data_IF_814236145664
#
_entry.id   IF_814236145664
#
_cell.length_a   1.000
_cell.length_b   1.000
_cell.length_c   1.000
_cell.angle_alpha   90.00
_cell.angle_beta   90.00
_cell.angle_gamma   90.00
#
_symmetry.space_group_name_H-M   'P 1'
#
loop_
_entity.id
_entity.type
_entity.pdbx_description
1 polymer ?
#
# COMPACT_ATOMS: atom_id res chain seq x y z
N UNK A 1 -1.20 34.94 -30.98
CA UNK A 1 -1.53 33.55 -31.18
C UNK A 1 -0.69 32.76 -31.88
N UNK A 2 0.21 31.72 -31.11
CA UNK A 2 1.66 30.94 -31.82
C UNK A 2 1.21 30.09 -31.17
N UNK A 3 0.79 29.16 -32.31
CA UNK A 3 0.64 27.51 -32.40
C UNK A 3 1.50 26.44 -31.72
N UNK A 4 1.33 26.15 -30.66
CA UNK A 4 2.41 25.16 -29.66
C UNK A 4 2.40 23.83 -30.63
N UNK A 5 3.70 24.13 -31.34
CA UNK A 5 4.05 22.54 -32.55
C UNK A 5 3.61 21.44 -31.37
N UNK A 6 2.77 20.44 -31.30
CA UNK A 6 2.72 19.50 -30.40
C UNK A 6 4.09 18.17 -30.91
N UNK A 7 5.12 18.40 -29.88
CA UNK A 7 6.00 17.74 -30.17
C UNK A 7 5.83 16.25 -29.95
N UNK A 8 5.83 15.21 -31.48
CA UNK A 8 5.65 13.71 -31.56
C UNK A 8 5.70 13.33 -30.24
N UNK A 9 5.03 12.88 -28.73
CA UNK A 9 5.05 11.59 -28.22
C UNK A 9 6.01 10.59 -28.51
N UNK A 10 7.36 10.40 -28.20
CA UNK A 10 8.03 8.99 -28.62
C UNK A 10 7.70 8.46 -27.83
N UNK A 11 7.09 6.60 -28.32
CA UNK A 11 7.11 6.12 -27.46
C UNK A 11 7.99 5.26 -26.58
N UNK A 12 7.73 5.64 -25.13
CA UNK A 12 9.24 4.62 -24.90
C UNK A 12 8.74 3.28 -23.75
N UNK A 13 8.72 2.09 -24.84
CA UNK A 13 8.01 1.31 -23.81
C UNK A 13 9.13 1.03 -22.00
N UNK A 14 7.57 0.71 -21.59
CA UNK A 14 8.50 0.20 -20.00
C UNK A 14 9.72 -1.00 -19.70
N UNK A 15 10.48 -1.30 -19.14
CA UNK A 15 11.55 -1.76 -19.34
C UNK A 15 10.82 -3.01 -18.27
N UNK A 16 11.40 -4.22 -18.43
CA UNK A 16 10.83 -5.22 -18.03
C UNK A 16 10.84 -5.21 -16.17
N UNK A 17 11.60 -4.55 -15.46
CA UNK A 17 12.23 -4.04 -13.78
C UNK A 17 10.50 -3.13 -13.91
N UNK A 18 10.21 -1.82 -14.60
CA UNK A 18 9.51 -1.27 -14.05
C UNK A 18 8.23 -1.85 -14.82
N UNK A 19 7.45 -3.10 -15.17
CA UNK A 19 6.58 -3.68 -15.49
C UNK A 19 6.08 -4.37 -14.43
N UNK A 20 7.35 -5.10 -13.95
CA UNK A 20 7.65 -6.43 -12.65
C UNK A 20 7.27 -5.21 -11.63
N UNK A 21 7.74 -3.58 -11.24
CA UNK A 21 7.36 -2.81 -10.28
C UNK A 21 6.02 -2.50 -10.28
N UNK A 22 5.46 -2.04 -11.43
CA UNK A 22 4.22 -1.26 -11.16
C UNK A 22 3.23 -2.71 -10.67
N UNK A 23 3.12 -3.79 -11.40
CA UNK A 23 2.55 -4.99 -10.74
C UNK A 23 2.52 -5.45 -9.82
N UNK A 24 3.63 -5.64 -8.83
CA UNK A 24 3.71 -5.51 -7.56
C UNK A 24 3.10 -4.72 -7.00
N UNK A 25 3.78 -3.41 -6.98
CA UNK A 25 3.09 -2.18 -6.18
C UNK A 25 1.51 -1.70 -6.69
N UNK A 26 1.15 -1.66 -7.80
CA UNK A 26 0.12 -1.60 -8.07
C UNK A 26 0.43 -0.10 -8.60
N UNK A 27 1.28 0.55 -8.87
CA UNK A 27 0.90 1.98 -9.20
C UNK A 27 1.50 1.78 -10.82
N UNK A 28 1.19 2.75 -10.98
CA UNK A 28 0.61 3.49 -12.79
C UNK A 28 1.60 5.23 -13.05
N UNK A 29 1.88 5.98 -12.08
CA UNK A 29 2.07 7.14 -12.09
C UNK A 29 3.06 6.98 -12.59
N UNK A 30 4.13 7.63 -13.49
CA UNK A 30 5.19 7.81 -13.70
C UNK A 30 6.67 8.34 -12.93
N UNK A 31 5.60 9.18 -12.11
CA UNK A 31 6.54 9.71 -10.83
C UNK A 31 6.97 8.88 -9.74
N UNK A 32 5.76 7.85 -9.36
CA UNK A 32 5.97 6.73 -8.40
C UNK A 32 6.26 6.16 -9.27
N UNK A 33 6.60 5.85 -10.36
CA UNK A 33 7.93 4.78 -10.84
C UNK A 33 9.10 5.10 -10.72
N UNK A 34 9.46 6.80 -11.00
CA UNK A 34 10.70 7.04 -10.80
C UNK A 34 11.11 6.84 -9.60
N UNK A 35 10.55 7.39 -8.06
CA UNK A 35 11.05 7.47 -6.82
C UNK A 35 11.11 5.10 -6.53
N UNK A 36 10.26 4.43 -7.16
CA UNK A 36 10.07 2.75 -7.18
C UNK A 36 11.68 2.89 -7.70
N UNK A 37 11.47 2.87 -8.88
CA UNK A 37 13.55 2.66 -9.78
C UNK A 37 14.45 3.31 -8.58
N UNK A 38 14.24 4.19 -7.61
CA UNK A 38 14.86 4.34 -6.70
C UNK A 38 15.31 3.47 -5.75
N UNK A 39 14.62 2.64 -5.47
CA UNK A 39 14.74 1.33 -4.22
C UNK A 39 15.95 0.42 -4.82
N UNK A 40 16.51 -0.07 -4.46
CA UNK A 40 17.61 -1.30 -4.44
C UNK A 40 16.88 -2.85 -4.75
N UNK A 41 16.72 -3.26 -5.81
CA UNK A 41 16.11 -4.92 -5.74
C UNK A 41 16.05 -5.42 -4.55
N UNK A 42 16.97 -5.82 -3.76
CA UNK A 42 16.97 -6.25 -2.15
C UNK A 42 15.41 -5.89 -1.63
N UNK A 43 15.69 -4.54 -1.62
CA UNK A 43 13.95 -3.71 -0.72
C UNK A 43 13.13 -3.59 -1.61
N UNK A 44 13.31 -3.99 -2.74
CA UNK A 44 11.77 -4.35 -3.50
C UNK A 44 11.16 -5.86 -3.14
N UNK A 45 12.06 -6.62 -3.36
CA UNK A 45 12.28 -8.25 -2.99
C UNK A 45 11.76 -8.20 -1.33
N UNK A 46 12.44 -7.51 -0.73
CA UNK A 46 11.62 -7.53 0.75
C UNK A 46 10.37 -6.96 1.23
N UNK A 47 10.22 -5.79 0.37
CA UNK A 47 9.30 -5.27 0.42
C UNK A 47 7.94 -6.12 0.09
N UNK A 48 8.15 -6.90 -1.21
CA UNK A 48 7.03 -8.08 -1.54
C UNK A 48 7.02 -9.11 -0.46
N UNK A 49 8.04 -9.38 -0.18
CA UNK A 49 7.95 -10.52 1.23
C UNK A 49 7.31 -10.27 2.29
N UNK A 50 7.30 -8.65 2.69
CA UNK A 50 6.82 -8.18 3.95
C UNK A 50 4.66 -8.61 3.46
N UNK A 51 4.74 -7.87 2.08
CA UNK A 51 3.21 -7.89 1.93
C UNK A 51 2.54 -9.21 1.85
N UNK A 52 3.14 -10.05 1.42
CA UNK A 52 2.77 -11.67 1.45
C UNK A 52 2.64 -12.08 3.03
N UNK A 53 2.96 -11.65 3.71
CA UNK A 53 3.63 -11.95 4.73
C UNK A 53 2.24 -11.66 5.86
N UNK A 54 1.72 -10.65 5.57
CA UNK A 54 0.69 -10.00 6.68
C UNK A 54 1.23 -9.31 8.16
N UNK A 55 1.32 -8.15 8.55
CA UNK A 55 2.17 -7.67 9.95
C UNK A 55 2.74 -9.05 10.55
N UNK A 56 4.36 -8.94 10.83
CA UNK A 56 5.42 -9.62 11.81
C UNK A 56 6.18 -8.58 12.73
N UNK A 57 5.97 -8.64 14.09
CA UNK A 57 6.52 -8.22 15.22
C UNK A 57 8.61 -8.42 14.41
N UNK A 58 9.15 -7.60 14.27
CA UNK A 58 10.86 -8.64 14.07
C UNK A 58 11.55 -8.05 15.48
N UNK A 59 12.68 -8.79 15.69
CA UNK A 59 13.59 -8.61 16.10
C UNK A 59 14.63 -7.91 15.26
N UNK A 60 15.10 -7.01 16.23
CA UNK A 60 16.84 -7.05 15.18
C UNK A 60 17.90 -7.06 14.74
N UNK A 61 17.39 -8.50 14.94
CA UNK A 61 18.60 -9.89 15.07
C UNK A 61 17.81 -10.59 13.55
N UNK A 62 16.38 -10.21 13.26
CA UNK A 62 15.75 -11.07 12.71
C UNK A 62 16.09 -10.56 10.76
N UNK A 63 15.91 -11.09 9.42
CA UNK A 63 15.96 -10.22 8.37
C UNK A 63 14.54 -10.95 7.96
N UNK A 64 14.13 -10.17 7.25
CA UNK A 64 12.69 -10.61 6.41
C UNK A 64 12.41 -12.26 5.83
N UNK A 65 13.62 -12.11 5.23
CA UNK A 65 13.54 -13.29 4.48
C UNK A 65 13.78 -14.33 5.51
N UNK A 66 14.58 -14.43 6.61
CA UNK A 66 14.37 -15.19 7.86
C UNK A 66 13.26 -15.95 8.59
N UNK A 67 12.47 -14.92 9.00
CA UNK A 67 11.42 -14.84 9.72
C UNK A 67 10.57 -16.04 8.95
N UNK A 68 10.07 -16.91 9.86
CA UNK A 68 8.97 -18.14 9.91
C UNK A 68 7.91 -18.17 10.75
N UNK A 69 7.66 -16.98 11.66
CA UNK A 69 6.62 -16.47 12.65
C UNK A 69 5.95 -16.24 11.90
N UNK A 70 4.62 -16.54 10.75
CA UNK A 70 3.81 -15.59 10.43
C UNK A 70 2.63 -15.62 11.81
N UNK A 71 2.18 -14.79 12.34
CA UNK A 71 0.86 -14.99 13.63
C UNK A 71 1.76 -14.10 14.84
N UNK A 72 2.16 -13.06 15.07
CA UNK A 72 2.44 -12.57 16.33
C UNK A 72 2.40 -10.77 15.35
N UNK A 73 1.33 -11.09 15.58
CA UNK A 73 0.46 -9.33 15.64
C UNK A 73 0.91 -8.18 16.39
N UNK A 74 1.74 -7.39 16.11
CA UNK A 74 2.01 -6.33 16.72
C UNK A 74 0.73 -5.43 17.70
N UNK A 75 0.63 -5.34 18.90
CA UNK A 75 -0.81 -5.28 19.20
C UNK A 75 -0.95 -3.70 18.47
N UNK A 76 -2.08 -3.41 18.28
CA UNK A 76 -2.83 -2.11 17.74
C UNK A 76 -2.52 -1.05 19.23
N UNK A 77 -2.51 -1.26 20.28
CA UNK A 77 -2.14 -0.85 21.45
C UNK A 77 -0.62 -0.19 21.59
N UNK A 78 0.22 -0.65 20.51
CA UNK A 78 1.45 -0.61 20.92
C UNK A 78 2.02 0.69 19.64
N UNK A 79 1.03 0.53 18.77
CA UNK A 79 1.54 1.34 17.76
C UNK A 79 0.81 3.13 18.36
N UNK A 80 0.12 2.94 18.99
CA UNK A 80 -1.08 4.32 19.94
C UNK A 80 0.57 4.67 20.83
N UNK A 81 0.86 3.61 21.46
CA UNK A 81 2.23 3.66 22.67
C UNK A 81 3.21 4.53 22.16
N UNK A 82 3.70 4.08 20.88
CA UNK A 82 4.89 4.46 20.27
C UNK A 82 4.76 6.20 19.51
N UNK A 83 3.39 6.22 19.14
CA UNK A 83 2.57 7.46 18.51
C UNK A 83 2.71 8.35 19.68
N UNK A 84 2.74 8.13 21.17
CA UNK A 84 2.34 9.15 22.20
C UNK A 84 4.10 9.51 22.65
N UNK A 85 4.88 8.56 22.95
CA UNK A 85 6.55 8.59 22.86
C UNK A 85 7.30 8.72 22.26
N UNK A 86 6.86 8.92 20.86
CA UNK A 86 7.81 9.09 19.52
C UNK A 86 9.38 9.83 20.10
N UNK A 87 8.54 11.28 20.86
CA UNK A 87 9.88 12.21 21.09
C UNK A 87 10.85 11.41 22.19
N UNK A 88 10.81 10.31 22.67
CA UNK A 88 12.09 9.53 23.01
C UNK A 88 12.81 8.83 22.41
N UNK A 89 12.71 8.66 21.17
CA UNK A 89 13.19 7.85 19.83
C UNK A 89 14.63 8.81 19.82
N UNK A 90 15.48 8.51 18.95
CA UNK A 90 16.93 9.28 18.32
C UNK A 90 16.40 9.55 17.46
N UNK A 91 14.75 8.76 16.59
CA UNK A 91 14.69 9.85 15.42
C UNK A 91 13.38 10.31 15.62
N UNK A 92 13.19 10.78 16.75
CA UNK A 92 11.59 11.04 16.96
C UNK A 92 10.86 12.44 15.34
N UNK A 93 11.92 12.54 14.52
CA UNK A 93 11.29 13.44 13.45
C UNK A 93 10.97 12.36 12.60
N UNK A 94 11.89 11.37 11.84
CA UNK A 94 10.98 10.48 11.58
C UNK A 94 9.82 9.60 11.80
N UNK A 95 10.17 9.26 12.93
CA UNK A 95 8.95 8.12 13.58
C UNK A 95 7.77 9.77 13.29
N UNK A 96 7.53 10.93 13.92
CA UNK A 96 6.29 11.42 13.61
C UNK A 96 6.04 12.27 12.33
N UNK A 97 6.60 11.94 11.33
CA UNK A 97 6.39 12.30 9.54
C UNK A 97 6.02 11.06 9.37
N UNK A 98 6.34 9.63 9.79
CA UNK A 98 5.95 8.43 9.39
C UNK A 98 4.05 8.58 9.96
N UNK A 99 4.34 9.18 11.31
CA UNK A 99 2.66 8.43 11.98
C UNK A 99 1.77 9.87 11.17
N UNK A 100 2.58 10.80 10.88
CA UNK A 100 1.70 11.92 9.91
C UNK A 100 1.11 10.93 8.67
N UNK A 101 1.85 10.32 8.08
CA UNK A 101 1.78 9.79 6.54
C UNK A 101 0.51 8.84 6.52
N UNK A 102 1.02 7.78 8.01
CA UNK A 102 -0.07 6.89 8.06
C UNK A 102 -1.17 6.84 8.85
N UNK A 103 -1.36 8.67 9.46
CA UNK A 103 -2.39 8.94 9.96
C UNK A 103 -3.42 9.53 8.37
N UNK A 104 -2.82 10.16 7.38
CA UNK A 104 -3.08 10.46 6.95
C UNK A 104 -3.88 9.07 5.42
N UNK A 105 -2.94 8.68 5.37
CA UNK A 105 -3.26 7.34 4.31
C UNK A 105 -4.51 6.29 5.03
N UNK A 106 -5.12 6.47 6.61
CA UNK A 106 -5.82 5.66 7.35
C UNK A 106 -6.96 6.74 7.45
N UNK A 107 -6.69 7.90 7.31
CA UNK A 107 -8.34 9.08 7.11
C UNK A 107 -8.81 8.87 5.99
N UNK A 108 -8.22 8.54 4.91
CA UNK A 108 -8.00 8.23 3.65
C UNK A 108 -8.86 7.26 3.02
N UNK A 109 -8.57 6.21 4.02
CA UNK A 109 -9.15 4.87 3.68
C UNK A 109 -10.72 4.43 4.07
N UNK A 110 -10.43 5.02 5.09
CA UNK A 110 -11.91 5.08 6.15
C UNK A 110 -13.01 6.02 5.37
N UNK A 111 -12.69 7.38 5.12
CA UNK A 111 -13.46 7.77 4.28
C UNK A 111 -13.76 7.18 2.99
N UNK A 112 -12.82 6.78 1.90
CA UNK A 112 -13.13 5.99 0.92
C UNK A 112 -14.35 4.57 1.24
N UNK A 113 -13.99 3.93 2.45
CA UNK A 113 -14.57 3.28 3.02
C UNK A 113 -16.16 3.40 3.15
N UNK A 114 -16.32 4.48 4.01
CA UNK A 114 -17.59 5.21 3.72
C UNK A 114 -17.96 5.93 2.51
N UNK A 115 -17.55 5.92 2.00
CA UNK A 115 -17.63 6.70 0.66
C UNK A 115 -18.10 5.65 -0.32
N UNK A 116 -17.65 4.31 -0.62
CA UNK A 116 -17.58 3.45 -1.51
C UNK A 116 -18.22 2.34 -0.11
N UNK A 117 -19.23 1.83 0.40
CA UNK A 117 -19.69 1.21 1.21
C UNK A 117 -20.00 -0.64 0.50
N UNK A 118 -19.73 -1.23 1.13
CA UNK A 118 -19.75 -2.67 0.76
C UNK A 118 -21.35 -3.04 0.47
N UNK A 119 -21.63 -2.94 -0.54
CA UNK A 119 -23.37 -3.07 -0.67
C UNK A 119 -23.87 -4.30 0.06
N UNK A 120 -24.65 -3.81 0.63
CA UNK A 120 -25.33 -4.87 1.72
C UNK A 120 -26.24 -5.95 1.13
N UNK A 121 -25.91 -6.95 1.35
CA UNK A 121 -26.53 -8.22 0.98
C UNK A 121 -27.67 -8.03 0.65
N UNK A 122 -28.13 -7.93 -0.65
CA UNK A 122 -29.31 -7.57 -1.77
C UNK A 122 -30.57 -6.87 -0.77
N UNK A 123 -30.51 -5.29 -0.98
CA UNK A 123 -31.44 -4.96 -0.99
C UNK A 123 -32.78 -5.28 -2.36
N UNK A 124 -33.60 -5.77 -2.20
CA UNK A 124 -35.13 -6.28 -2.75
C UNK A 124 -34.88 -5.41 -4.27
N UNK A 125 -34.59 -3.97 -3.69
CA UNK A 125 -34.88 -3.09 -4.72
C UNK A 125 -33.70 -3.43 -5.81
N UNK A 126 -33.04 -3.94 -6.11
CA UNK A 126 -32.11 -4.37 -7.02
C UNK A 126 -32.40 -5.19 -8.29
N UNK A 127 -33.14 -6.02 -7.71
CA UNK A 127 -33.78 -7.12 -9.01
C UNK A 127 -34.42 -5.87 -10.05
N UNK A 128 -35.57 -4.95 -9.13
CA UNK A 128 -36.13 -4.04 -10.46
C UNK A 128 -35.43 -3.25 -11.39
N UNK A 129 -34.69 -2.48 -11.07
CA UNK A 129 -33.65 -1.53 -11.91
C UNK A 129 -32.85 -2.47 -12.35
N UNK A 130 -32.53 -3.60 -12.56
CA UNK A 130 -31.80 -4.75 -13.25
C UNK A 130 -32.10 -4.73 -14.61
N UNK A 131 -33.55 -3.79 -15.17
CA UNK A 131 -33.65 -3.85 -16.36
C UNK A 131 -33.71 -2.84 -16.77
N UNK A 132 -33.45 -1.70 -16.52
CA UNK A 132 -33.15 -0.84 -16.52
C UNK A 132 -31.46 -0.46 -17.29
N UNK A 133 -31.82 0.43 -18.42
CA UNK A 133 -30.36 0.42 -19.64
C UNK A 133 -29.21 1.05 -18.79
N UNK A 134 -29.46 1.85 -18.02
CA UNK A 134 -28.50 2.94 -17.44
C UNK A 134 -27.83 2.26 -16.85
N UNK A 135 -28.72 1.46 -15.74
CA UNK A 135 -27.98 0.71 -14.46
C UNK A 135 -27.32 -0.14 -15.00
N UNK A 136 -27.87 -1.10 -16.01
CA UNK A 136 -27.06 -2.46 -16.59
C UNK A 136 -25.60 -1.45 -16.79
N UNK A 137 -25.42 -0.80 -17.46
CA UNK A 137 -24.29 0.16 -17.96
C UNK A 137 -23.79 0.22 -17.26
N UNK A 138 -24.16 1.01 -16.57
CA UNK A 138 -23.17 1.48 -14.55
C UNK A 138 -22.76 0.11 -14.32
N UNK A 139 -23.51 -1.01 -13.95
CA UNK A 139 -23.20 -2.01 -13.01
C UNK A 139 -22.47 -3.27 -13.63
N UNK A 140 -22.26 -2.96 -15.12
CA UNK A 140 -21.54 -3.89 -15.70
C UNK A 140 -19.69 -4.16 -15.32
N UNK A 141 -19.54 -5.70 -15.29
CA UNK A 141 -18.38 -5.66 -14.98
C UNK A 141 -16.58 -5.59 -15.55
N UNK A 142 -17.68 -5.01 -16.75
CA UNK A 142 -16.42 -4.78 -17.62
C UNK A 142 -15.50 -3.31 -16.88
N UNK A 143 -14.39 -3.75 -17.03
CA UNK A 143 -13.01 -2.55 -16.69
C UNK A 143 -13.53 -1.58 -17.49
N UNK A 144 -13.96 -1.35 -18.36
CA UNK A 144 -13.52 -0.04 -19.55
C UNK A 144 -15.09 0.45 -20.01
N UNK A 145 -15.03 0.70 -18.65
CA UNK A 145 -16.79 1.76 -18.44
C UNK A 145 -17.10 2.87 -20.00
N UNK A 146 -15.96 3.34 -20.62
CA UNK A 146 -15.43 4.14 -21.56
C UNK A 146 -15.74 3.47 -23.10
N UNK A 147 -15.28 2.57 -23.45
CA UNK A 147 -15.60 1.78 -24.29
C UNK A 147 -16.85 0.95 -24.70
N UNK A 148 -17.77 0.89 -23.66
CA UNK A 148 -19.34 0.22 -23.79
C UNK A 148 -19.83 1.70 -23.55
N UNK A 149 -19.66 2.71 -22.87
CA UNK A 149 -20.24 3.81 -23.25
C UNK A 149 -20.74 4.24 -24.45
N UNK A 150 -19.81 4.62 -25.67
CA UNK A 150 -19.96 5.16 -26.41
C UNK A 150 -20.87 4.79 -27.60
N UNK A 151 -20.56 2.82 -27.73
CA UNK A 151 -21.31 1.98 -28.07
C UNK A 151 -23.13 2.10 -27.94
N UNK A 152 -23.03 2.55 -26.71
CA UNK A 152 -24.75 1.77 -25.53
C UNK A 152 -25.16 3.90 -26.12
N UNK A 153 -24.58 4.84 -26.10
CA UNK A 153 -24.79 6.29 -25.84
C UNK A 153 -26.29 6.89 -26.73
N UNK A 154 -26.02 6.20 -27.77
CA UNK A 154 -27.80 6.56 -28.45
C UNK A 154 -28.43 6.25 -28.00
N UNK A 155 -28.46 4.51 -27.84
CA UNK A 155 -30.05 3.98 -27.20
C UNK A 155 -29.97 4.88 -25.90
N UNK A 156 -29.01 4.77 -24.59
CA UNK A 156 -29.70 6.25 -23.70
C UNK A 156 -30.33 7.39 -23.82
N UNK A 157 -29.74 8.19 -25.54
CA UNK A 157 -30.83 9.31 -25.29
C UNK A 157 -31.77 8.78 -26.21
N UNK A 158 -32.20 7.96 -26.52
CA UNK A 158 -33.91 7.52 -26.85
C UNK A 158 -34.85 7.09 -25.76
N UNK A 159 -34.20 7.26 -24.05
CA UNK A 159 -34.76 6.80 -23.50
C UNK A 159 -35.65 8.45 -22.58
N UNK A 160 -36.76 8.37 -22.11
CA UNK A 160 -37.88 9.28 -22.00
C UNK A 160 -37.06 9.58 -20.81
N UNK A 161 -37.31 11.09 -20.10
CA UNK A 161 -37.10 11.78 -18.86
C UNK A 161 -38.23 11.65 -18.65
N UNK A 162 -38.08 11.43 -16.82
CA UNK A 162 -39.00 11.24 -15.81
C UNK A 162 -39.73 12.50 -15.78
N UNK A 163 -41.17 12.15 -15.83
CA UNK A 163 -42.09 13.43 -15.75
C UNK A 163 -42.00 14.16 -14.16
N UNK A 164 -41.16 13.63 -13.35
CA UNK A 164 -41.16 14.41 -12.21
C UNK A 164 -39.86 14.65 -12.28
N UNK A 165 -39.69 16.06 -11.64
CA UNK A 165 -38.22 16.66 -11.63
C UNK A 165 -37.66 15.92 -10.28
N UNK A 166 -36.85 14.91 -10.64
CA UNK A 166 -35.83 14.35 -8.96
C UNK A 166 -35.08 15.56 -8.91
N UNK A 167 -34.96 15.83 -7.34
CA UNK A 167 -33.68 16.65 -7.24
C UNK A 167 -32.48 16.00 -6.78
N UNK A 168 -31.35 15.98 -7.60
CA UNK A 168 -30.08 15.28 -7.26
C UNK A 168 -29.90 13.70 -7.37
N UNK A 169 -29.07 12.79 -7.10
CA UNK A 169 -29.18 11.82 -7.51
C UNK A 169 -29.55 10.41 -6.93
N UNK A 170 -30.79 11.32 -6.34
CA UNK A 170 -31.85 9.84 -5.37
C UNK A 170 -32.41 9.16 -6.64
N UNK A 171 -32.46 7.79 -6.63
CA UNK A 171 -33.59 7.13 -7.14
C UNK A 171 -34.78 7.21 -6.59
N UNK A 172 -36.15 7.11 -7.85
CA UNK A 172 -37.62 7.05 -7.34
C UNK A 172 -37.93 5.73 -6.55
N UNK A 173 -38.29 5.42 -5.24
CA UNK A 173 -38.98 4.65 -4.97
C UNK A 173 -40.19 3.85 -6.44
N UNK A 174 -40.19 2.97 -6.37
CA UNK A 174 -40.79 1.77 -7.48
C UNK A 174 -41.58 1.36 -6.72
N UNK A 175 -42.98 1.41 -7.20
CA UNK A 175 -44.05 0.56 -6.43
C UNK A 175 -44.64 -0.51 -7.43
N UNK A 176 -45.37 -1.26 -7.20
CA UNK A 176 -45.49 -2.44 -7.73
C UNK A 176 -46.59 -1.96 -9.21
N UNK A 177 -47.55 -0.81 -9.35
CA UNK A 177 -47.57 -0.53 -10.54
C UNK A 177 -46.56 0.21 -11.39
N UNK A 178 -45.28 0.50 -11.13
CA UNK A 178 -44.51 1.75 -11.54
C UNK A 178 -43.47 0.87 -12.83
N UNK A 179 -43.81 -0.55 -13.42
CA UNK A 179 -42.90 -1.16 -14.21
C UNK A 179 -42.46 0.23 -15.65
N UNK A 180 -43.48 1.11 -15.91
CA UNK A 180 -42.88 1.65 -17.05
C UNK A 180 -41.94 2.91 -16.54
N UNK A 181 -41.51 3.31 -15.50
CA UNK A 181 -40.70 4.24 -15.03
C UNK A 181 -39.32 3.13 -14.68
N UNK A 182 -39.43 2.36 -15.22
CA UNK A 182 -37.92 1.55 -15.44
C UNK A 182 -37.16 1.90 -16.30
N UNK A 183 -38.23 2.25 -17.55
CA UNK A 183 -37.48 2.83 -18.79
C UNK A 183 -37.19 4.38 -19.36
N UNK A 184 -37.28 4.88 -17.85
CA UNK A 184 -36.71 6.45 -18.04
C UNK A 184 -35.20 6.54 -18.03
N UNK A 185 -34.88 7.68 -18.27
CA UNK A 185 -33.31 7.92 -18.33
C UNK A 185 -33.18 8.37 -16.54
N UNK A 186 -32.38 8.22 -16.15
CA UNK A 186 -31.81 8.55 -15.18
C UNK A 186 -29.95 9.00 -15.44
N UNK A 187 -29.48 9.81 -14.42
CA UNK A 187 -28.24 10.07 -14.88
C UNK A 187 -27.68 8.72 -14.20
N UNK A 188 -26.41 8.40 -14.69
CA UNK A 188 -25.57 7.73 -14.39
C UNK A 188 -25.33 7.24 -12.55
N UNK A 189 -24.87 8.51 -12.09
CA UNK A 189 -24.60 8.21 -11.17
C UNK A 189 -25.34 8.51 -9.96
N UNK A 190 -27.12 8.06 -10.79
CA UNK A 190 -28.04 7.58 -9.33
C UNK A 190 -28.04 6.14 -9.17
N UNK A 191 -27.21 5.36 -9.87
CA UNK A 191 -26.99 4.09 -9.74
C UNK A 191 -25.71 3.62 -9.29
N UNK A 192 -24.73 4.54 -9.29
CA UNK A 192 -23.56 4.11 -8.68
C UNK A 192 -23.66 5.17 -6.80
N UNK A 193 -23.67 4.52 -6.18
CA UNK A 193 -24.21 4.63 -4.61
C UNK A 193 -22.44 5.67 -4.40
N UNK A 194 -22.15 6.23 -3.75
CA UNK A 194 -21.39 7.28 -3.45
C UNK A 194 -21.92 8.15 -2.17
N UNK A 195 -21.53 8.19 -1.46
CA UNK A 195 -21.87 8.72 0.40
C UNK A 195 -20.56 9.88 0.49
N UNK A 196 -21.03 10.65 0.89
CA UNK A 196 -20.07 11.79 1.68
C UNK A 196 -19.55 11.12 2.91
N UNK A 197 -18.22 10.92 2.97
CA UNK A 197 -17.33 10.69 3.97
C UNK A 197 -18.32 11.15 5.82
N UNK A 198 -18.14 12.51 5.34
CA UNK A 198 -18.52 13.27 6.72
C UNK A 198 -19.94 13.30 7.23
N UNK A 199 -20.86 13.36 6.05
CA UNK A 199 -22.55 13.33 6.88
C UNK A 199 -23.06 11.83 6.77
N UNK A 200 -22.37 10.67 5.99
CA UNK A 200 -22.80 9.40 5.62
C UNK A 200 -24.00 9.37 4.30
N UNK A 201 -24.44 10.45 4.35
CA UNK A 201 -25.63 10.70 3.27
C UNK A 201 -25.03 10.52 1.84
N UNK A 202 -25.78 9.76 1.02
CA UNK A 202 -25.90 9.88 -0.48
C UNK A 202 -25.50 11.39 -1.17
N UNK A 203 -24.14 11.08 -1.71
CA UNK A 203 -24.09 11.98 -2.68
C UNK A 203 -25.17 12.83 -3.93
N UNK A 204 -25.52 14.28 -3.65
CA UNK A 204 -26.54 13.95 -4.42
C UNK A 204 -26.15 15.00 -5.85
N UNK A 205 -25.10 15.90 -6.20
CA UNK A 205 -24.25 15.95 -7.07
C UNK A 205 -23.10 15.61 -6.92
N UNK A 206 -22.43 16.37 -8.65
CA UNK A 206 -21.09 16.31 -8.38
C UNK A 206 -20.12 16.61 -8.01
N UNK A 207 -20.51 18.07 -7.53
CA UNK A 207 -20.12 18.96 -6.86
C UNK A 207 -19.42 18.36 -5.19
N UNK A 208 -20.49 18.06 -4.72
CA UNK A 208 -20.16 17.38 -3.44
C UNK A 208 -18.98 16.02 -3.43
N UNK A 209 -18.86 15.08 -4.21
CA UNK A 209 -17.87 13.90 -4.57
C UNK A 209 -16.85 15.00 -4.98
N UNK A 210 -16.64 16.05 -5.73
CA UNK A 210 -15.23 16.60 -5.94
C UNK A 210 -15.10 17.40 -4.76
N UNK A 211 -15.58 17.99 -3.90
CA UNK A 211 -15.44 18.90 -3.19
C UNK A 211 -14.67 17.76 -1.81
N UNK A 212 -15.26 16.37 -1.89
CA UNK A 212 -14.45 15.52 -0.99
C UNK A 212 -12.78 14.83 -1.40
N UNK A 213 -13.19 14.74 -2.83
CA UNK A 213 -11.87 14.76 -3.72
C UNK A 213 -10.68 15.73 -3.33
N UNK A 214 -11.02 16.83 -3.78
CA UNK A 214 -10.28 17.85 -3.31
C UNK A 214 -9.78 18.15 -1.59
N UNK A 215 -10.25 17.99 -0.72
CA UNK A 215 -9.94 17.54 0.59
C UNK A 215 -8.63 16.71 0.70
N UNK A 216 -8.88 15.52 0.27
CA UNK A 216 -8.13 14.30 0.04
C UNK A 216 -6.65 14.79 -0.94
N UNK A 217 -7.01 15.44 -1.64
CA UNK A 217 -5.84 15.90 -3.10
C UNK A 217 -5.03 17.22 -1.74
N UNK A 218 -5.36 17.93 -1.13
CA UNK A 218 -4.89 19.00 -1.05
C UNK A 218 -4.21 18.77 0.57
N UNK A 219 -4.82 17.75 1.22
CA UNK A 219 -3.78 16.55 2.38
C UNK A 219 -2.75 16.39 1.94
N UNK A 220 -3.50 15.33 0.78
CA UNK A 220 -2.06 14.78 0.03
C UNK A 220 -0.61 15.19 -0.11
N UNK A 221 -1.34 16.67 -0.91
CA UNK A 221 -0.05 17.48 -0.85
C UNK A 221 0.76 17.71 0.16
N UNK A 222 0.05 18.50 0.95
CA UNK A 222 1.08 19.14 2.03
C UNK A 222 1.77 18.21 2.73
N UNK A 223 0.97 16.72 3.12
CA UNK A 223 1.99 15.60 3.16
C UNK A 223 3.17 15.29 2.74
N UNK A 224 3.18 15.09 1.39
CA UNK A 224 4.25 15.18 -0.21
C UNK A 224 4.96 16.75 0.19
N UNK A 225 4.68 17.88 0.66
CA UNK A 225 5.76 19.06 0.64
C UNK A 225 6.52 18.70 2.02
N UNK A 226 5.86 18.29 3.51
CA UNK A 226 6.79 18.04 4.18
C UNK A 226 7.71 16.96 4.24
N UNK A 227 7.06 15.85 3.76
CA UNK A 227 8.28 14.71 3.25
C UNK A 227 9.60 14.89 2.83
N UNK A 228 9.12 15.89 1.67
CA UNK A 228 10.24 16.80 0.59
C UNK A 228 11.24 17.27 1.43
N UNK A 229 10.29 18.58 2.48
CA UNK A 229 11.45 18.89 3.22
C UNK A 229 12.33 18.23 4.14
N UNK A 230 11.87 16.90 4.44
CA UNK A 230 12.13 16.01 5.87
C UNK A 230 12.90 15.39 5.59
N UNK A 231 13.10 14.63 4.00
CA UNK A 231 14.07 13.84 3.05
C UNK A 231 15.17 13.56 3.59
N UNK A 232 16.01 14.22 4.75
CA UNK A 232 17.23 13.60 5.07
C UNK A 232 16.91 12.97 6.45
N UNK A 233 15.59 13.13 7.32
CA UNK A 233 15.65 12.60 8.20
C UNK A 233 14.68 11.60 8.34
N UNK A 234 14.61 11.32 6.79
CA UNK A 234 13.49 9.95 6.75
C UNK A 234 14.37 8.86 6.36
N UNK A 235 14.62 7.56 6.68
CA UNK A 235 15.03 6.27 5.57
C UNK A 235 14.55 6.34 4.70
N UNK A 236 15.47 6.14 3.44
CA UNK A 236 14.99 6.35 2.28
C UNK A 236 14.57 5.56 1.53
N UNK A 237 13.68 4.16 1.71
CA UNK A 237 13.22 3.34 1.62
C UNK A 237 11.52 3.79 2.28
N UNK A 238 11.15 4.02 3.21
CA UNK A 238 10.07 4.63 4.37
C UNK A 238 10.00 6.13 3.12
N UNK A 239 10.79 6.91 2.70
CA UNK A 239 10.73 8.22 2.15
C UNK A 239 9.91 7.60 0.94
N UNK A 240 10.84 6.96 -0.17
CA UNK A 240 10.09 6.69 -1.65
C UNK A 240 8.55 6.03 -1.20
N UNK A 241 8.85 5.03 -1.02
CA UNK A 241 7.26 4.02 0.15
C UNK A 241 6.58 5.09 0.09
N UNK A 242 6.08 6.11 0.45
CA UNK A 242 5.28 7.41 1.14
C UNK A 242 5.58 8.37 -0.11
N UNK A 243 5.82 8.81 -1.08
CA UNK A 243 6.03 9.54 -1.80
C UNK A 243 4.77 8.53 -3.08
N UNK A 244 5.52 7.17 -3.10
CA UNK A 244 5.03 6.23 -4.37
C UNK A 244 3.39 6.62 -4.29
N UNK A 245 2.71 5.98 -2.81
CA UNK A 245 1.58 6.20 -2.72
C UNK A 245 0.86 7.53 -2.54
N UNK A 246 1.68 8.73 -2.10
CA UNK A 246 0.64 10.07 -2.05
C UNK A 246 0.85 10.57 -3.38
N UNK A 247 1.65 10.29 -4.27
CA UNK A 247 1.91 10.55 -5.79
C UNK A 247 0.64 9.66 -6.61
N UNK A 248 0.53 8.32 -5.87
CA UNK A 248 -0.12 7.53 -7.08
C UNK A 248 -1.82 8.20 -6.88
N UNK A 249 -1.96 8.66 -5.32
CA UNK A 249 -3.41 9.24 -4.30
C UNK A 249 -3.51 10.31 -5.29
N UNK A 250 -2.31 11.14 -5.13
CA UNK A 250 -3.27 12.63 -5.77
C UNK A 250 -3.30 11.91 -7.56
N UNK A 251 -2.48 11.26 -8.27
CA UNK A 251 -2.86 11.36 -9.60
C UNK A 251 -4.31 10.81 -9.88
N UNK A 252 -4.75 9.85 -9.15
CA UNK A 252 -6.20 8.92 -9.25
C UNK A 252 -7.06 10.07 -8.64
N UNK A 253 -6.86 11.12 -7.95
CA UNK A 253 -7.70 12.00 -7.38
C UNK A 253 -8.14 13.01 -8.26
N UNK A 254 -6.55 13.35 -8.96
CA UNK A 254 -6.90 14.95 -9.79
C UNK A 254 -7.70 14.41 -11.09
N UNK A 255 -7.40 13.59 -11.73
CA UNK A 255 -8.33 12.67 -12.17
C UNK A 255 -9.71 13.08 -12.56
N UNK A 256 -10.39 13.19 -11.03
CA UNK A 256 -11.81 13.31 -10.59
C UNK A 256 -12.20 14.66 -10.59
N UNK A 257 -11.07 15.81 -10.38
CA UNK A 257 -11.32 16.97 -10.17
C UNK A 257 -11.30 17.69 -11.99
N UNK A 258 -10.45 16.67 -12.79
CA UNK A 258 -10.52 17.40 -14.04
C UNK A 258 -12.34 17.06 -14.84
N UNK A 259 -13.02 16.46 -14.28
CA UNK A 259 -14.13 15.70 -15.04
C UNK A 259 -15.42 16.88 -14.56
N UNK A 260 -15.58 17.92 -15.93
CA UNK A 260 -17.16 18.73 -15.45
C UNK A 260 -16.71 20.21 -15.13
N UNK A 261 -15.55 20.57 -15.16
CA UNK A 261 -15.14 21.73 -15.00
C UNK A 261 -16.01 23.02 -15.84
N UNK A 262 -15.82 22.57 -17.10
CA UNK A 262 -16.61 23.50 -18.31
C UNK A 262 -18.38 23.58 -18.24
N UNK A 263 -18.76 22.72 -17.16
CA UNK A 263 -20.25 22.40 -16.93
C UNK A 263 -20.94 21.58 -17.65
N UNK A 264 -21.89 20.87 -17.69
CA UNK A 264 -22.98 19.93 -18.26
C UNK A 264 -23.19 20.70 -19.65
N UNK A 265 -23.24 21.05 -20.35
CA UNK A 265 -24.59 21.34 -21.45
C UNK A 265 -24.85 19.94 -22.42
N UNK A 266 -25.53 20.09 -21.96
CA UNK A 266 -27.12 19.09 -22.76
C UNK A 266 -26.76 17.41 -22.22
N UNK A 267 -27.84 16.65 -22.50
CA UNK A 267 -28.36 15.36 -21.76
C UNK A 267 -26.71 14.32 -22.52
N UNK A 268 -26.73 14.04 -23.44
CA UNK A 268 -24.87 13.16 -23.89
C UNK A 268 -24.05 13.50 -23.10
N UNK A 269 -23.71 15.06 -22.82
CA UNK A 269 -22.35 15.65 -22.31
C UNK A 269 -22.39 15.04 -20.85
N UNK A 270 -23.68 15.07 -20.39
CA UNK A 270 -24.09 15.14 -18.65
C UNK A 270 -23.49 13.38 -18.76
N UNK A 271 -23.88 12.62 -19.48
CA UNK A 271 -23.89 11.02 -19.44
C UNK A 271 -22.49 10.68 -19.77
N UNK A 272 -21.50 11.13 -20.21
CA UNK A 272 -20.48 11.27 -21.00
C UNK A 272 -19.61 11.25 -19.62
N UNK A 273 -19.84 12.71 -19.20
CA UNK A 273 -19.06 12.70 -17.62
C UNK A 273 -19.29 12.47 -16.50
N UNK A 274 -20.50 11.71 -16.52
CA UNK A 274 -20.92 10.62 -15.51
C UNK A 274 -20.57 9.34 -15.66
N UNK A 275 -20.37 9.24 -16.42
CA UNK A 275 -19.62 7.67 -16.64
C UNK A 275 -18.13 7.59 -16.42
N UNK A 276 -17.49 9.00 -17.16
CA UNK A 276 -16.17 8.92 -16.67
C UNK A 276 -16.23 9.07 -15.31
N UNK A 277 -16.65 10.02 -14.52
CA UNK A 277 -16.53 10.01 -12.87
C UNK A 277 -16.67 8.77 -12.31
N UNK A 278 -17.92 8.11 -13.04
CA UNK A 278 -17.58 6.83 -12.07
C UNK A 278 -17.09 6.18 -12.52
N UNK A 279 -16.30 6.20 -13.22
CA UNK A 279 -14.80 5.17 -13.73
C UNK A 279 -13.90 6.03 -13.36
N UNK A 280 -13.53 7.31 -12.89
CA UNK A 280 -12.65 7.35 -11.75
C UNK A 280 -13.08 7.34 -10.47
N UNK A 281 -13.85 6.92 -10.02
CA UNK A 281 -14.15 6.82 -8.52
C UNK A 281 -14.07 5.05 -8.52
N UNK A 282 -14.12 4.48 -9.55
CA UNK A 282 -13.55 3.12 -9.62
C UNK A 282 -12.26 3.05 -9.81
N UNK A 283 -11.35 3.41 -9.84
CA UNK A 283 -9.89 3.58 -10.55
C UNK A 283 -9.52 3.90 -8.82
N UNK A 284 -9.48 5.04 -8.71
CA UNK A 284 -9.79 5.47 -6.89
C UNK A 284 -9.91 4.42 -6.01
N UNK A 285 -11.02 3.77 -5.84
CA UNK A 285 -11.04 2.50 -5.56
C UNK A 285 -10.09 1.42 -5.15
N UNK A 286 -10.14 1.64 -6.52
CA UNK A 286 -8.51 0.08 -6.83
C UNK A 286 -7.40 0.34 -6.52
N UNK A 287 -7.25 1.48 -6.68
CA UNK A 287 -5.43 1.97 -6.65
C UNK A 287 -5.27 2.55 -5.00
N UNK A 288 -6.42 2.92 -4.46
CA UNK A 288 -6.16 3.03 -3.01
C UNK A 288 -5.93 2.04 -2.23
N UNK A 289 -7.37 0.89 -2.33
CA UNK A 289 -6.81 -0.59 -2.22
C UNK A 289 -5.59 -1.21 -2.91
N UNK A 290 -5.22 -1.14 -3.46
CA UNK A 290 -3.91 -1.64 -3.87
C UNK A 290 -2.67 -0.79 -3.43
N UNK A 291 -2.60 0.66 -2.51
CA UNK A 291 -2.05 1.07 -1.77
C UNK A 291 -2.03 0.44 -0.47
N UNK A 292 -2.95 0.20 0.51
CA UNK A 292 -3.76 0.08 1.42
C UNK A 292 -3.16 -1.74 1.54
N UNK A 293 -3.61 -2.20 0.61
CA UNK A 293 -2.89 -3.74 0.52
C UNK A 293 -1.48 -4.13 0.32
N UNK A 294 -0.47 -3.78 -0.20
CA UNK A 294 0.49 -3.32 -0.52
C UNK A 294 1.92 -2.70 -0.07
N UNK A 295 1.20 -1.04 -0.60
CA UNK A 295 2.57 -0.08 -0.31
C UNK A 295 2.33 0.03 1.44
N UNK A 296 1.15 0.39 1.85
CA UNK A 296 1.32 0.47 3.19
C UNK A 296 1.69 -0.35 4.27
N UNK A 297 1.61 -1.86 4.14
CA UNK A 297 2.12 -2.94 4.96
C UNK A 297 3.84 -2.64 4.91
N UNK A 298 4.21 -2.44 3.54
CA UNK A 298 5.82 -2.28 3.40
C UNK A 298 6.27 -0.67 4.36
N UNK A 299 5.62 0.60 4.29
CA UNK A 299 5.69 1.65 5.09
C UNK A 299 5.79 1.34 6.12
N UNK A 300 5.13 0.50 6.98
CA UNK A 300 4.89 0.18 8.29
C UNK A 300 5.98 -0.45 9.07
N UNK A 301 6.59 -1.67 7.63
CA UNK A 301 7.57 -2.14 7.90
C UNK A 301 9.13 -1.44 8.21
N UNK A 302 8.82 -0.22 7.20
CA UNK A 302 9.44 0.66 7.16
C UNK A 302 10.48 0.94 8.40
N UNK A 303 8.87 1.53 9.13
CA UNK A 303 8.71 2.48 10.01
C UNK A 303 8.87 1.76 11.64
N UNK A 304 8.94 -0.01 11.40
CA UNK A 304 9.14 -0.87 12.49
C UNK A 304 10.22 -0.24 13.60
N UNK A 305 9.70 -0.44 14.81
CA UNK A 305 10.58 -0.22 15.83
C UNK A 305 11.04 -1.87 16.26
N UNK A 306 12.07 -2.40 16.74
CA UNK A 306 12.52 -3.53 16.89
C UNK A 306 12.44 -3.52 18.44
N UNK A 307 11.83 -4.89 18.78
CA UNK A 307 11.02 -5.68 20.23
C UNK A 307 12.30 -4.90 21.20
N UNK A 308 13.26 -4.97 21.07
CA UNK A 308 14.26 -4.48 21.98
C UNK A 308 14.11 -3.31 22.20
N UNK A 309 13.85 -2.24 21.31
CA UNK A 309 13.93 -1.00 21.45
C UNK A 309 12.31 -0.47 21.96
N UNK A 310 11.16 -1.20 21.78
CA UNK A 310 10.11 -1.37 22.38
C UNK A 310 10.31 -1.61 23.95
N UNK A 311 10.96 -2.33 24.26
CA UNK A 311 11.25 -3.00 25.32
C UNK A 311 11.74 -1.68 26.17
N UNK A 312 12.81 -1.22 25.84
CA UNK A 312 13.86 0.02 26.07
C UNK A 312 12.65 0.78 26.56
N UNK A 313 12.07 1.59 25.48
CA UNK A 313 10.96 1.88 25.84
C UNK A 313 9.57 1.92 26.80
N UNK A 314 9.41 0.86 27.13
CA UNK A 314 8.28 0.87 28.28
C UNK A 314 9.18 0.92 29.60
N UNK A 315 10.31 0.28 29.23
CA UNK A 315 11.20 0.60 31.02
C UNK A 315 11.38 2.06 30.81
N UNK A 316 11.51 3.25 30.00
CA UNK A 316 11.95 4.08 30.11
C UNK A 316 10.59 5.11 30.47
N UNK A 317 9.34 4.91 30.29
CA UNK A 317 8.27 5.53 30.23
C UNK A 317 7.92 5.17 32.15
N UNK A 318 7.63 3.80 32.32
CA UNK A 318 7.34 3.56 33.58
C UNK A 318 7.17 2.11 33.47
N UNK A 319 8.29 1.51 34.05
CA UNK A 319 8.24 -0.12 34.04
C UNK A 319 7.04 -0.59 34.98
N UNK A 320 6.72 -0.15 36.02
CA UNK A 320 5.51 -0.82 36.66
C UNK A 320 4.24 -0.43 36.10
N UNK A 321 4.19 0.76 35.86
CA UNK A 321 2.54 0.55 34.81
C UNK A 321 2.44 -0.78 33.52
N UNK A 322 4.04 -0.61 32.95
CA UNK A 322 4.07 -1.26 31.83
C UNK A 322 4.55 -2.95 32.48
N UNK A 323 4.82 -3.53 33.06
CA UNK A 323 5.30 -4.50 33.72
C UNK A 323 4.62 -5.91 32.70
N UNK A 324 3.39 -5.66 32.65
CA UNK A 324 2.75 -7.20 32.10
C UNK A 324 3.74 -6.89 30.22
N UNK A 325 3.48 -5.81 29.65
CA UNK A 325 3.78 -5.48 28.03
C UNK A 325 5.48 -5.75 28.32
N UNK A 326 6.35 -5.30 29.17
CA UNK A 326 7.19 -5.48 29.20
C UNK A 326 8.07 -7.49 29.29
N UNK A 327 7.05 -7.76 30.40
CA UNK A 327 7.15 -9.77 30.21
C UNK A 327 6.96 -10.19 28.90
N UNK A 328 6.03 -9.71 28.79
CA UNK A 328 5.35 -10.50 27.25
C UNK A 328 6.33 -9.90 26.76
N UNK A 329 6.61 -8.95 26.44
CA UNK A 329 8.16 -8.62 25.27
C UNK A 329 9.39 -9.44 25.47
N UNK A 330 10.10 -9.57 26.57
CA UNK A 330 10.75 -10.06 26.94
C UNK A 330 10.91 -11.26 26.68
N UNK A 331 9.51 -12.20 27.15
CA UNK A 331 9.25 -13.55 26.51
C UNK A 331 8.91 -14.23 25.05
N UNK A 332 8.46 -12.88 23.99
CA UNK A 332 8.54 -13.02 22.56
C UNK A 332 10.01 -13.10 22.02
N UNK A 333 10.51 -12.04 23.07
CA UNK A 333 12.04 -12.07 22.26
C UNK A 333 12.74 -13.13 22.58
N UNK A 334 12.68 -13.61 23.78
CA UNK A 334 13.35 -14.92 24.09
C UNK A 334 13.44 -16.21 23.14
N UNK A 335 11.98 -16.36 23.14
CA UNK A 335 11.43 -17.25 21.93
C UNK A 335 12.26 -16.93 20.66
N UNK A 336 12.01 -15.71 20.13
CA UNK A 336 12.61 -15.31 18.96
C UNK A 336 13.94 -15.03 18.42
N UNK A 337 14.84 -14.90 19.44
CA UNK A 337 16.10 -14.58 19.66
C UNK A 337 17.40 -16.37 19.43
N UNK A 338 16.12 -17.26 20.36
CA UNK A 338 16.39 -18.03 20.07
C UNK A 338 16.27 -19.28 19.10
N UNK A 339 14.97 -18.87 18.39
CA UNK A 339 14.70 -19.93 16.83
C UNK A 339 16.09 -19.20 15.70
N UNK A 340 16.39 -17.82 16.02
CA UNK A 340 17.54 -17.12 15.26
C UNK A 340 18.58 -17.55 15.34
N UNK A 341 19.12 -17.73 16.93
CA UNK A 341 20.49 -18.28 17.02
C UNK A 341 20.77 -19.71 16.40
N UNK A 342 19.85 -20.66 16.29
CA UNK A 342 19.48 -22.15 16.29
C UNK A 342 19.63 -21.79 14.40
N UNK A 343 19.03 -20.97 13.72
CA UNK A 343 18.40 -21.01 12.16
C UNK A 343 20.63 -20.16 11.50
N UNK A 344 20.65 -19.44 12.74
CA UNK A 344 22.05 -18.99 12.49
C UNK A 344 23.65 -20.24 12.51
N UNK A 345 22.82 -20.71 13.69
CA UNK A 345 24.46 -22.12 13.62
C UNK A 345 24.22 -22.97 12.62
N UNK A 346 23.02 -23.39 12.19
CA UNK A 346 22.87 -24.10 11.02
C UNK A 346 23.27 -24.09 10.21
N UNK A 347 23.30 -21.96 9.78
CA UNK A 347 23.85 -21.73 8.51
C UNK A 347 25.49 -21.61 8.25
N UNK A 348 26.03 -21.31 9.42
CA UNK A 348 27.61 -21.35 9.80
C UNK A 348 27.54 -23.14 9.62
N UNK A 349 27.06 -23.93 9.68
CA UNK A 349 27.58 -25.02 9.38
C UNK A 349 27.25 -26.09 8.14
N UNK A 350 26.38 -25.24 7.53
CA UNK A 350 26.26 -25.33 6.10
C UNK A 350 27.12 -24.73 5.06
N UNK A 351 27.90 -23.68 5.84
CA UNK A 351 29.02 -22.75 4.79
C UNK A 351 30.15 -23.71 5.41
N UNK A 352 30.75 -24.23 6.29
CA UNK A 352 31.67 -24.99 6.95
C UNK A 352 31.63 -26.23 6.61
N UNK A 353 30.75 -26.93 5.95
CA UNK A 353 30.45 -27.96 5.20
C UNK A 353 30.72 -27.86 3.52
N UNK A 354 30.74 -26.37 3.44
CA UNK A 354 30.69 -26.62 1.75
C UNK A 354 31.91 -26.20 1.58
N UNK A 355 32.80 -25.41 2.64
CA UNK A 355 33.97 -25.25 2.41
C UNK A 355 34.85 -26.41 2.42
N UNK A 356 34.44 -27.22 3.08
CA UNK A 356 35.46 -28.93 3.30
C UNK A 356 34.94 -29.18 1.80
N UNK A 357 33.71 -29.30 1.58
CA UNK A 357 33.64 -30.16 -0.11
C UNK A 357 34.53 -29.41 -0.83
N UNK A 358 34.38 -28.47 -0.90
CA UNK A 358 35.50 -27.28 -2.09
C UNK A 358 37.01 -27.95 -1.66
N UNK A 359 37.27 -28.04 -0.32
CA UNK A 359 38.85 -28.56 -0.44
C UNK A 359 39.13 -29.64 -0.98
N UNK A 360 38.09 -30.39 -0.42
CA UNK A 360 38.29 -31.90 -1.23
C UNK A 360 37.99 -32.04 -2.59
N UNK A 361 37.45 -31.31 -3.17
CA UNK A 361 37.26 -31.63 -5.05
C UNK A 361 38.30 -30.67 -5.78
N UNK A 362 38.60 -29.79 -4.91
CA UNK A 362 40.23 -29.00 -5.55
C UNK A 362 41.01 -30.05 -5.78
N UNK A 363 41.12 -30.89 -4.56
CA UNK A 363 42.35 -31.91 -3.96
C UNK A 363 42.16 -32.62 -5.30
N UNK A 364 41.54 -33.30 -5.80
CA UNK A 364 40.97 -34.10 -6.98
C UNK A 364 41.53 -33.47 -8.47
N UNK A 365 41.09 -32.19 -8.29
CA UNK A 365 41.04 -31.37 -9.61
C UNK A 365 42.49 -30.98 -9.95
N UNK A 366 43.70 -30.47 -8.85
CA UNK A 366 45.06 -29.94 -9.20
C UNK A 366 45.62 -30.93 -10.02
N UNK A 367 45.62 -31.74 -11.21
CA UNK A 367 46.08 -32.62 -11.90
C UNK A 367 45.48 -31.72 -13.76
N UNK A 368 44.45 -31.13 -13.17
CA UNK A 368 44.13 -30.45 -14.50
C UNK A 368 44.08 -28.84 -14.50
N UNK A 369 45.72 -28.55 -14.41
CA UNK A 369 45.59 -26.76 -15.06
C UNK A 369 44.44 -26.19 -15.43
N UNK A 370 43.80 -25.30 -15.15
CA UNK A 370 42.95 -24.51 -15.39
C UNK A 370 43.45 -23.00 -14.53
N UNK A 371 44.04 -21.86 -14.77
CA UNK A 371 44.62 -21.13 -13.88
C UNK A 371 43.19 -19.43 -13.50
N UNK A 372 41.94 -19.60 -14.43
CA UNK A 372 41.16 -19.17 -14.41
C UNK A 372 40.33 -19.25 -13.04
N UNK A 373 39.98 -20.89 -13.26
CA UNK A 373 39.10 -21.33 -11.87
C UNK A 373 39.77 -20.99 -10.38
N UNK A 374 40.78 -20.65 -9.96
CA UNK A 374 41.63 -20.31 -8.92
C UNK A 374 41.24 -19.01 -8.11
N UNK A 375 41.08 -17.99 -9.14
CA UNK A 375 40.79 -16.83 -8.62
C UNK A 375 39.45 -16.44 -8.35
N UNK A 376 38.41 -17.24 -8.89
CA UNK A 376 36.62 -16.70 -8.33
C UNK A 376 37.05 -17.61 -7.34
N UNK A 377 37.11 -19.23 -6.79
CA UNK A 377 37.49 -19.39 -5.52
C UNK A 377 38.07 -18.82 -4.27
N UNK A 378 38.97 -18.25 -4.97
CA UNK A 378 39.86 -17.30 -4.01
C UNK A 378 38.85 -16.16 -3.14
N UNK A 379 38.39 -15.63 -4.01
CA UNK A 379 37.22 -13.98 -3.76
C UNK A 379 35.98 -14.84 -3.25
N UNK A 380 35.58 -15.95 -3.55
CA UNK A 380 34.61 -16.47 -2.95
C UNK A 380 34.68 -16.91 -1.81
N UNK A 381 35.83 -17.71 -0.81
CA UNK A 381 36.35 -18.21 0.44
C UNK A 381 36.21 -17.06 1.41
N UNK A 382 36.82 -15.62 0.42
CA UNK A 382 37.21 -14.53 1.87
C UNK A 382 35.87 -14.16 1.63
N UNK A 383 35.08 -14.31 1.20
CA UNK A 383 33.34 -13.82 1.07
C UNK A 383 32.38 -14.31 2.30
N UNK A 384 32.85 -15.12 2.04
CA UNK A 384 32.01 -16.74 2.84
C UNK A 384 32.70 -16.89 4.37
N UNK A 385 33.88 -16.15 4.39
CA UNK A 385 35.13 -16.09 5.85
C UNK A 385 34.41 -15.27 6.61
N UNK A 386 34.00 -13.62 5.60
CA UNK A 386 33.88 -12.51 6.44
C UNK A 386 32.21 -12.62 6.91
N UNK A 387 30.99 -13.93 6.16
CA UNK A 387 30.05 -13.90 6.65
C UNK A 387 29.89 -14.69 7.42
N UNK A 388 30.60 -15.58 8.34
CA UNK A 388 30.95 -16.75 8.89
C UNK A 388 31.10 -15.97 10.66
N UNK A 389 31.98 -15.24 10.10
CA UNK A 389 32.92 -14.05 11.32
C UNK A 389 31.69 -13.33 11.98
N UNK A 390 30.62 -12.39 10.75
CA UNK A 390 29.74 -11.70 11.27
C UNK A 390 28.60 -12.68 11.62
N UNK A 391 28.40 -13.56 10.92
CA UNK A 391 27.20 -14.38 11.89
C UNK A 391 27.39 -14.97 13.16
N UNK A 392 29.01 -15.41 13.96
CA UNK A 392 29.37 -15.63 14.88
C UNK A 392 29.22 -14.87 15.85
N UNK A 393 29.64 -13.36 15.41
CA UNK A 393 29.88 -12.42 16.39
C UNK A 393 28.03 -11.97 16.67
N UNK A 394 27.15 -11.81 15.46
CA UNK A 394 25.77 -11.83 15.94
C UNK A 394 25.17 -12.39 17.09
N UNK A 395 25.44 -13.78 16.72
CA UNK A 395 24.96 -14.77 17.72
C UNK A 395 25.87 -14.76 19.36
N UNK A 396 27.00 -14.32 19.06
CA UNK A 396 27.36 -13.97 20.72
C UNK A 396 26.87 -12.65 21.40
N UNK A 397 26.27 -11.76 20.70
CA UNK A 397 25.34 -10.95 21.22
C UNK A 397 24.30 -10.95 21.55
N UNK A 398 23.34 -11.61 20.57
CA UNK A 398 22.05 -12.32 21.51
C UNK A 398 22.37 -13.08 22.41
N UNK A 399 23.54 -14.25 22.24
CA UNK A 399 23.43 -15.08 23.35
C UNK A 399 23.58 -13.66 25.00
N UNK A 400 24.65 -12.92 24.69
CA UNK A 400 24.66 -12.06 25.82
C UNK A 400 23.43 -11.46 26.06
N UNK A 401 22.77 -10.72 24.98
CA UNK A 401 21.47 -10.06 25.88
C UNK A 401 20.75 -11.03 26.02
N UNK A 402 20.48 -12.20 25.42
CA UNK A 402 19.17 -13.42 26.36
C UNK A 402 20.01 -13.49 27.55
N UNK A 403 21.40 -13.00 28.52
CA UNK A 403 21.42 -13.49 29.49
C UNK A 403 21.12 -12.69 30.28
N UNK A 404 21.42 -11.18 29.74
CA UNK A 404 20.80 -10.01 30.31
C UNK A 404 19.18 -10.03 30.61
N UNK A 405 18.73 -10.68 29.75
CA UNK A 405 16.90 -10.72 29.83
C UNK A 405 16.73 -11.90 30.43
N UNK A 406 17.47 -12.72 31.24
CA UNK A 406 16.70 -13.76 32.32
C UNK A 406 17.56 -13.62 33.14
N UNK A 407 18.16 -12.34 33.72
CA UNK A 407 18.44 -11.96 34.79
C UNK A 407 17.58 -10.83 35.76
N UNK A 408 17.14 -10.04 34.65
CA UNK A 408 15.88 -8.81 34.71
C UNK A 408 14.79 -9.39 35.27
N UNK A 409 14.15 -10.76 34.59
CA UNK A 409 12.73 -11.31 35.06
C UNK A 409 12.70 -12.22 36.43
N UNK A 410 14.10 -12.10 37.04
CA UNK A 410 14.00 -12.55 38.09
C UNK A 410 14.16 -11.46 39.02
#
# INVERSE_FOLDING_TARGET
MIDSVSVPCFYNPCSLIELSMKSIFGVDCEQSIGHLMQLSCADVLEAATIVKRKSISFSKYERISESSSGGDIFPSEWNDFCSMHFNLFVNSEEIAMVSSVTYLMEAIFLDLKFMFPSPPEILFTDDVWKSNPVYQLVNSKSKDGAGICYEKIDDLLLLSDPDDHIDGFALPIIGSSGEEKLFYYYDPLCFFPVHNPRSGSRCISGREIRESMSFMISSSRKIMSNLVELRYCIGKNLYNLSIIALLQMEKTFSEVDSIGQEGFIGRKQSIIESLKLITCLRNIKNDVRKIEDVIFPAMQYCNFVPLEDMLRLFELVDSDLYKNEIVMLVSIIKIKCQDIIETKKSKIELFLRKIEQNEESNNLNEERNNLYELSFTQVYVGNVGRSLEKLSEEIEEMEVFLRYLSIKCE
#
